data_IF_810618547604
#
_entry.id   IF_810618547604
#
_cell.length_a   1.000
_cell.length_b   1.000
_cell.length_c   1.000
_cell.angle_alpha   90.00
_cell.angle_beta   90.00
_cell.angle_gamma   90.00
#
_symmetry.space_group_name_H-M   'P 1'
#
loop_
_entity.id
_entity.type
_entity.pdbx_description
1 polymer ?
#
# COMPACT_ATOMS: atom_id res chain seq x y z
N UNK A 1 -37.02 -15.31 20.17
CA UNK A 1 -37.03 -15.67 18.64
C UNK A 1 -37.18 -14.80 17.73
N UNK A 2 -36.76 -14.05 16.75
CA UNK A 2 -37.37 -13.21 15.93
C UNK A 2 -37.96 -11.82 16.47
N UNK A 3 -37.20 -10.50 16.15
CA UNK A 3 -37.06 -10.05 15.08
C UNK A 3 -35.46 -8.88 15.22
N UNK A 4 -34.92 -9.13 14.43
CA UNK A 4 -34.50 -7.96 13.42
C UNK A 4 -34.39 -6.71 13.82
N UNK A 5 -33.34 -5.79 14.27
CA UNK A 5 -33.22 -4.57 14.39
C UNK A 5 -31.48 -4.00 14.02
N UNK A 6 -31.34 -4.36 12.83
CA UNK A 6 -30.07 -3.69 11.89
C UNK A 6 -30.72 -2.58 10.79
N UNK A 7 -29.62 -1.74 10.69
CA UNK A 7 -28.67 -1.47 10.97
C UNK A 7 -28.23 0.02 10.76
N UNK A 8 -27.33 0.72 11.56
CA UNK A 8 -27.07 2.07 11.43
C UNK A 8 -26.00 2.53 10.33
N UNK A 9 -26.33 2.07 9.15
CA UNK A 9 -25.51 1.98 8.13
C UNK A 9 -24.65 3.12 7.55
N UNK A 10 -23.70 3.18 7.62
CA UNK A 10 -22.20 3.47 6.43
C UNK A 10 -22.29 2.19 5.41
N UNK A 11 -22.84 2.07 4.60
CA UNK A 11 -23.33 0.93 4.23
C UNK A 11 -21.70 0.67 3.37
N UNK A 12 -22.02 -0.55 3.36
CA UNK A 12 -20.99 -1.42 2.72
C UNK A 12 -21.04 -1.33 0.44
N UNK A 13 -22.71 -0.79 0.34
CA UNK A 13 -23.27 0.23 -0.69
C UNK A 13 -22.11 1.05 -0.83
N UNK A 14 -22.26 2.20 -0.11
CA UNK A 14 -21.12 3.44 -0.47
C UNK A 14 -19.35 3.48 -0.99
N UNK A 15 -18.97 1.61 -0.35
CA UNK A 15 -18.12 1.93 -0.79
C UNK A 15 -18.26 0.71 -2.06
N UNK A 16 -18.80 0.21 -2.19
CA UNK A 16 -19.33 -0.62 -3.14
C UNK A 16 -19.77 0.24 -4.93
N UNK A 17 -20.25 1.75 -4.35
CA UNK A 17 -20.51 2.42 -5.22
C UNK A 17 -19.28 3.02 -5.96
N UNK A 18 -18.85 3.19 -4.92
CA UNK A 18 -17.20 4.23 -5.01
C UNK A 18 -16.30 2.89 -5.75
N UNK A 19 -16.56 1.73 -5.52
CA UNK A 19 -15.50 0.92 -6.26
C UNK A 19 -16.48 0.34 -7.55
N UNK A 20 -17.82 0.46 -7.59
CA UNK A 20 -19.02 0.44 -8.81
C UNK A 20 -18.29 1.56 -10.03
N UNK A 21 -18.56 2.88 -9.57
CA UNK A 21 -18.02 4.10 -10.35
C UNK A 21 -16.80 4.07 -10.63
N UNK A 22 -15.25 3.94 -9.92
CA UNK A 22 -14.00 3.75 -10.40
C UNK A 22 -13.84 2.60 -11.51
N UNK A 23 -14.52 1.39 -11.38
CA UNK A 23 -14.54 0.35 -12.32
C UNK A 23 -15.29 1.17 -13.18
N UNK A 24 -16.18 1.56 -13.57
CA UNK A 24 -16.89 2.13 -14.86
C UNK A 24 -16.24 3.56 -15.40
N UNK A 25 -15.60 3.71 -14.10
CA UNK A 25 -14.64 5.02 -15.22
C UNK A 25 -13.20 4.41 -15.68
N UNK A 26 -13.14 3.33 -15.33
CA UNK A 26 -11.94 2.60 -15.98
C UNK A 26 -11.91 1.24 -16.97
N UNK A 27 -13.67 1.39 -17.03
CA UNK A 27 -13.98 0.25 -18.67
C UNK A 27 -14.99 0.40 -19.65
N UNK A 28 -15.19 2.33 -19.01
CA UNK A 28 -15.89 3.24 -20.07
C UNK A 28 -14.96 3.36 -21.43
N UNK A 29 -13.99 2.99 -22.21
CA UNK A 29 -13.06 3.18 -23.82
C UNK A 29 -14.46 4.12 -24.18
N UNK A 30 -14.41 4.73 -25.32
CA UNK A 30 -15.37 5.37 -26.47
C UNK A 30 -14.44 4.50 -27.38
N UNK A 31 -15.17 3.53 -28.03
CA UNK A 31 -14.98 2.93 -29.50
C UNK A 31 -14.55 3.78 -30.29
N UNK A 32 -13.35 3.77 -31.05
CA UNK A 32 -12.56 3.90 -32.30
C UNK A 32 -11.38 3.28 -32.49
N UNK A 33 -11.39 3.45 -34.07
CA UNK A 33 -10.52 2.14 -34.45
C UNK A 33 -9.05 1.60 -34.11
N UNK A 34 -9.23 0.72 -34.89
CA UNK A 34 -8.40 -0.39 -33.62
C UNK A 34 -6.65 -0.14 -33.40
N UNK A 35 -6.38 0.52 -34.19
CA UNK A 35 -4.59 -0.07 -34.31
C UNK A 35 -3.81 1.85 -34.62
N UNK A 36 -4.71 2.88 -34.78
CA UNK A 36 -4.56 4.18 -33.95
C UNK A 36 -4.62 4.24 -33.03
N UNK A 37 -6.22 3.94 -32.48
CA UNK A 37 -6.71 4.39 -31.17
C UNK A 37 -5.87 3.34 -30.07
N UNK A 38 -5.59 2.62 -30.85
CA UNK A 38 -5.01 1.56 -29.44
C UNK A 38 -3.49 2.02 -28.54
N UNK A 39 -2.90 3.10 -29.77
CA UNK A 39 -1.63 3.35 -29.11
C UNK A 39 -1.69 4.41 -28.17
N UNK A 40 -2.98 5.53 -28.57
CA UNK A 40 -3.02 6.84 -28.42
C UNK A 40 -4.16 6.21 -26.81
N UNK A 41 -4.92 5.20 -26.76
CA UNK A 41 -5.76 5.15 -25.76
C UNK A 41 -5.28 4.06 -24.92
N UNK A 42 -4.01 3.40 -24.94
CA UNK A 42 -2.92 2.96 -24.34
C UNK A 42 -2.46 3.74 -23.10
N UNK A 43 -2.33 5.20 -23.80
CA UNK A 43 -0.98 5.94 -22.92
C UNK A 43 -2.22 6.99 -22.46
N UNK A 44 -3.47 6.95 -22.76
CA UNK A 44 -4.81 7.41 -21.63
C UNK A 44 -5.02 6.86 -20.65
N UNK A 45 -5.35 5.20 -21.03
CA UNK A 45 -5.39 3.94 -19.67
C UNK A 45 -4.60 4.33 -18.77
N UNK A 46 -3.30 4.33 -19.25
CA UNK A 46 -1.88 4.48 -17.78
C UNK A 46 -2.27 5.62 -16.60
N UNK A 47 -2.60 6.59 -17.64
CA UNK A 47 -2.75 7.65 -17.23
C UNK A 47 -4.18 8.29 -16.36
N UNK A 48 -5.13 7.35 -16.67
CA UNK A 48 -6.45 7.24 -16.21
C UNK A 48 -6.28 6.34 -14.89
N UNK A 49 -5.54 5.22 -14.92
CA UNK A 49 -5.49 4.53 -13.63
C UNK A 49 -4.56 4.99 -12.52
N UNK A 50 -3.64 5.89 -13.01
CA UNK A 50 -2.58 6.26 -12.49
C UNK A 50 -3.32 7.44 -11.45
N UNK A 51 -4.03 8.67 -12.28
CA UNK A 51 -5.14 9.55 -11.85
C UNK A 51 -6.16 8.93 -10.71
N UNK A 52 -6.84 7.60 -11.00
CA UNK A 52 -7.44 6.85 -10.25
C UNK A 52 -6.99 6.50 -8.80
N UNK A 53 -5.48 6.46 -8.87
CA UNK A 53 -4.54 5.99 -7.84
C UNK A 53 -4.57 7.30 -6.67
N UNK A 54 -4.00 7.92 -7.72
CA UNK A 54 -3.90 9.51 -6.87
C UNK A 54 -5.00 10.45 -6.21
N UNK A 55 -5.82 10.34 -7.28
CA UNK A 55 -7.39 10.85 -6.33
C UNK A 55 -7.84 10.42 -5.62
N UNK A 56 -7.95 8.89 -6.03
CA UNK A 56 -8.94 7.92 -4.93
C UNK A 56 -8.03 7.77 -3.64
N UNK A 57 -6.76 7.61 -3.61
CA UNK A 57 -6.45 7.45 -2.13
C UNK A 57 -6.38 8.57 -1.89
N UNK A 58 -6.09 9.87 -2.16
CA UNK A 58 -6.15 10.85 -1.78
C UNK A 58 -7.90 11.15 -0.91
N UNK A 59 -8.59 10.67 -1.70
CA UNK A 59 -10.06 11.51 -1.33
C UNK A 59 -10.17 9.76 0.19
N UNK A 60 -9.34 8.85 -0.05
CA UNK A 60 -9.66 7.73 0.65
C UNK A 60 -8.80 8.26 2.04
N UNK A 61 -7.63 9.19 2.02
CA UNK A 61 -6.95 9.68 3.21
C UNK A 61 -7.46 10.92 3.93
N UNK A 62 -8.07 11.65 2.94
CA UNK A 62 -9.10 12.63 3.68
C UNK A 62 -10.31 12.39 4.25
N UNK A 63 -10.92 11.60 3.70
CA UNK A 63 -12.33 10.72 4.56
C UNK A 63 -12.02 9.61 5.66
N UNK A 64 -10.97 9.24 5.65
CA UNK A 64 -10.42 8.14 6.80
C UNK A 64 -10.40 9.58 8.27
N UNK A 65 -9.83 10.16 7.61
CA UNK A 65 -9.22 11.31 8.32
C UNK A 65 -10.05 12.58 9.07
N UNK A 66 -11.32 12.57 8.39
CA UNK A 66 -12.38 12.49 8.51
C UNK A 66 -13.59 11.92 9.48
N UNK A 67 -13.46 10.78 8.78
CA UNK A 67 -13.91 9.42 9.79
C UNK A 67 -13.74 9.44 11.11
N UNK A 68 -12.46 9.03 11.43
CA UNK A 68 -11.29 8.59 12.29
C UNK A 68 -11.70 9.88 13.06
N UNK A 69 -11.71 11.17 12.81
CA UNK A 69 -11.75 12.65 13.59
C UNK A 69 -13.50 12.60 13.84
N UNK A 70 -14.36 12.43 13.43
CA UNK A 70 -15.62 12.16 13.99
C UNK A 70 -16.62 11.02 14.84
N UNK A 71 -15.95 9.99 14.43
CA UNK A 71 -16.29 8.47 14.80
C UNK A 71 -15.38 7.87 16.11
N UNK A 72 -15.23 8.88 17.20
CA UNK A 72 -14.87 8.48 18.18
C UNK A 72 -16.57 8.62 19.39
N UNK A 73 -16.39 7.56 20.26
CA UNK A 73 -15.94 6.59 20.64
C UNK A 73 -15.51 4.93 20.57
N UNK A 74 -15.10 4.45 19.76
CA UNK A 74 -14.61 3.17 19.63
C UNK A 74 -13.21 2.86 20.77
N UNK A 75 -13.46 2.23 21.29
CA UNK A 75 -12.69 2.00 23.15
C UNK A 75 -11.18 2.05 22.49
N UNK A 76 -10.28 2.68 22.53
CA UNK A 76 -9.20 3.21 22.58
C UNK A 76 -8.73 2.14 23.58
N UNK A 77 -6.97 1.82 23.31
CA UNK A 77 -6.63 0.48 24.47
C UNK A 77 -6.68 1.45 25.97
N UNK A 78 -7.01 0.62 26.65
CA UNK A 78 -7.21 1.03 28.18
C UNK A 78 -5.61 1.59 28.79
N UNK A 79 -4.77 0.83 28.82
CA UNK A 79 -3.53 0.90 28.96
C UNK A 79 -2.77 2.10 28.06
N UNK A 80 -1.88 2.84 28.84
CA UNK A 80 -0.84 3.91 28.05
C UNK A 80 -0.22 3.57 26.74
N UNK A 81 0.39 2.06 27.26
CA UNK A 81 0.96 1.35 25.80
C UNK A 81 0.32 1.12 24.51
N UNK A 82 -0.95 1.25 25.23
CA UNK A 82 -1.70 0.36 23.85
C UNK A 82 -2.51 1.45 22.98
N UNK A 83 -2.54 2.79 24.12
CA UNK A 83 -2.60 3.94 23.26
C UNK A 83 -2.10 4.83 22.31
N UNK A 84 -0.65 4.60 22.58
CA UNK A 84 0.79 4.91 22.20
C UNK A 84 0.63 4.21 21.04
N UNK A 85 0.72 2.76 20.89
CA UNK A 85 1.11 1.83 19.55
C UNK A 85 -0.47 2.29 18.82
N UNK A 86 -1.32 2.37 19.09
CA UNK A 86 -2.39 2.84 18.32
C UNK A 86 -2.11 4.02 17.67
N UNK A 87 -1.61 4.89 18.18
CA UNK A 87 -1.29 6.56 17.71
C UNK A 87 -0.14 5.84 16.42
N UNK A 88 0.78 5.35 17.17
CA UNK A 88 1.90 4.65 15.89
C UNK A 88 1.15 3.52 14.54
N UNK A 89 0.44 3.15 14.94
CA UNK A 89 -0.34 2.60 13.57
C UNK A 89 -0.91 3.02 12.88
N UNK A 90 -1.84 3.67 13.58
CA UNK A 90 -2.55 4.99 12.88
C UNK A 90 -1.59 6.32 11.88
N UNK A 91 -0.51 6.70 12.62
CA UNK A 91 0.59 6.78 11.76
C UNK A 91 1.07 6.77 10.77
N UNK A 92 1.85 4.72 10.99
CA UNK A 92 2.21 4.16 9.76
C UNK A 92 1.06 3.90 8.61
N UNK A 93 0.11 3.92 9.07
CA UNK A 93 -0.93 3.65 7.95
C UNK A 93 -1.41 4.64 7.61
N UNK A 94 -1.36 5.99 7.54
CA UNK A 94 -0.99 7.31 6.72
C UNK A 94 -0.08 7.85 6.31
N UNK A 95 1.19 7.02 6.68
CA UNK A 95 2.34 7.32 6.02
C UNK A 95 2.19 6.23 4.99
N UNK A 96 1.80 5.09 5.02
CA UNK A 96 1.58 4.01 3.85
C UNK A 96 0.39 4.49 2.62
N UNK A 97 -0.28 5.20 3.16
CA UNK A 97 -1.77 6.02 2.18
C UNK A 97 -0.32 7.15 1.20
N UNK A 98 -0.23 7.85 1.98
CA UNK A 98 0.53 8.80 1.30
C UNK A 98 1.89 8.13 0.70
N UNK A 99 2.30 7.80 0.95
CA UNK A 99 3.06 6.93 0.31
C UNK A 99 3.05 6.29 -0.90
N UNK A 100 1.82 5.80 -1.28
CA UNK A 100 1.23 5.03 -2.35
C UNK A 100 0.67 6.32 -2.90
N UNK A 101 0.09 7.66 -2.34
CA UNK A 101 0.05 8.89 -3.67
C UNK A 101 1.05 9.43 -4.06
N UNK A 102 2.54 9.50 -3.30
CA UNK A 102 3.19 9.59 -3.67
C UNK A 102 3.81 8.97 -4.79
N UNK A 103 4.12 7.80 -4.59
CA UNK A 103 4.53 6.57 -5.81
C UNK A 103 3.59 6.89 -7.19
N UNK A 104 2.27 6.87 -6.88
CA UNK A 104 1.27 7.05 -8.27
C UNK A 104 1.22 8.26 -8.74
N UNK A 105 1.34 9.67 -7.73
CA UNK A 105 2.21 10.86 -8.71
C UNK A 105 3.17 11.10 -9.21
N UNK A 106 4.65 10.55 -9.17
CA UNK A 106 5.44 10.07 -9.85
C UNK A 106 5.16 9.95 -10.81
N UNK A 107 4.68 8.19 -10.57
CA UNK A 107 4.26 7.23 -12.27
C UNK A 107 3.43 8.29 -13.13
N UNK A 108 2.61 8.65 -12.57
CA UNK A 108 1.38 9.71 -13.05
C UNK A 108 2.31 10.64 -14.14
N UNK A 109 3.14 11.61 -13.02
CA UNK A 109 4.50 12.10 -13.59
C UNK A 109 4.93 11.73 -15.21
N UNK A 110 5.48 11.24 -14.58
CA UNK A 110 6.32 10.19 -15.69
C UNK A 110 5.30 9.63 -16.98
N UNK A 111 4.73 8.50 -17.27
CA UNK A 111 3.31 8.37 -18.08
C UNK A 111 2.52 9.50 -18.20
N UNK A 112 2.72 10.77 -17.99
CA UNK A 112 2.48 12.10 -18.56
C UNK A 112 3.33 12.85 -19.75
N UNK A 113 4.74 12.09 -19.67
CA UNK A 113 6.08 12.95 -20.49
C UNK A 113 5.44 12.10 -21.73
N UNK A 114 6.05 12.64 -22.97
CA UNK A 114 6.24 12.00 -24.51
C UNK A 114 6.83 10.80 -24.19
N UNK A 115 6.93 9.72 -25.16
CA UNK A 115 7.90 8.76 -25.50
C UNK A 115 9.05 9.11 -25.47
N UNK A 116 10.00 8.26 -24.93
CA UNK A 116 11.64 8.19 -24.42
C UNK A 116 11.32 9.43 -23.47
N UNK A 117 10.87 9.86 -22.66
CA UNK A 117 11.11 10.55 -21.43
C UNK A 117 11.96 9.85 -20.65
N UNK A 118 11.89 8.59 -20.10
CA UNK A 118 12.47 7.68 -19.50
C UNK A 118 14.14 7.83 -19.23
N UNK A 119 14.54 8.51 -20.99
CA UNK A 119 15.99 8.18 -21.44
C UNK A 119 17.03 9.15 -21.34
N UNK A 120 16.05 10.84 -20.80
CA UNK A 120 16.25 11.95 -20.38
C UNK A 120 16.56 11.84 -19.05
N UNK A 121 17.58 13.09 -18.95
CA UNK A 121 18.09 13.01 -17.70
C UNK A 121 16.67 13.32 -16.54
N UNK A 122 16.03 13.72 -16.41
CA UNK A 122 14.41 14.50 -15.62
C UNK A 122 13.90 13.11 -15.80
N UNK A 123 13.91 12.04 -16.73
CA UNK A 123 13.47 10.87 -16.88
C UNK A 123 13.92 9.94 -15.87
N UNK A 124 15.09 9.88 -16.08
CA UNK A 124 15.95 8.90 -14.97
C UNK A 124 15.96 8.97 -13.74
N UNK A 125 16.00 10.74 -13.39
CA UNK A 125 15.65 11.01 -12.00
C UNK A 125 14.29 10.65 -11.74
N UNK A 126 13.01 11.27 -11.92
CA UNK A 126 11.57 10.38 -11.81
C UNK A 126 11.40 8.91 -11.84
N UNK A 127 12.26 8.51 -12.26
CA UNK A 127 11.92 6.33 -12.56
C UNK A 127 13.43 6.11 -11.25
N UNK A 128 14.42 6.80 -10.81
CA UNK A 128 14.66 6.66 -9.59
C UNK A 128 14.27 6.70 -8.40
N UNK A 129 13.46 7.67 -8.41
CA UNK A 129 12.11 8.20 -7.71
C UNK A 129 11.10 7.53 -7.03
N UNK A 130 10.98 6.57 -8.57
CA UNK A 130 9.90 5.43 -8.91
C UNK A 130 10.09 4.07 -7.59
N UNK A 131 11.83 3.75 -7.78
CA UNK A 131 12.60 3.00 -7.04
C UNK A 131 12.77 2.69 -5.48
N UNK A 132 13.07 4.45 -5.27
CA UNK A 132 13.14 4.99 -4.03
C UNK A 132 11.88 4.35 -3.18
N UNK A 133 10.95 5.06 -3.71
CA UNK A 133 9.75 4.98 -3.13
C UNK A 133 8.85 3.51 -2.73
N UNK A 134 8.92 2.75 -4.26
CA UNK A 134 8.50 1.37 -4.07
C UNK A 134 9.16 0.60 -2.88
N UNK A 135 10.24 0.87 -2.47
CA UNK A 135 11.35 -0.11 -1.33
C UNK A 135 11.40 0.45 -0.33
N UNK A 136 10.05 2.18 0.28
CA UNK A 136 10.09 2.42 1.05
C UNK A 136 8.66 2.00 1.96
N UNK A 137 7.52 1.92 0.78
CA UNK A 137 6.58 0.71 0.54
C UNK A 137 6.38 -0.49 1.83
N UNK A 138 8.00 -1.33 1.47
CA UNK A 138 8.30 -2.13 2.27
C UNK A 138 8.64 -1.89 3.68
N UNK A 139 9.32 -0.60 4.01
CA UNK A 139 9.22 -0.08 5.12
C UNK A 139 8.44 0.14 5.93
N UNK A 140 7.13 0.54 5.28
CA UNK A 140 5.75 0.64 6.10
C UNK A 140 5.19 -0.52 6.44
N UNK A 141 5.46 -1.43 5.25
CA UNK A 141 4.33 -2.70 5.85
C UNK A 141 5.64 -3.52 6.89
N UNK A 142 6.50 -2.72 6.86
CA UNK A 142 7.20 -3.58 7.88
C UNK A 142 6.92 -3.18 9.49
N UNK A 143 6.81 -1.39 9.51
CA UNK A 143 6.42 -0.29 10.70
C UNK A 143 5.35 -1.26 11.24
N UNK A 144 4.17 -1.15 10.39
CA UNK A 144 3.06 -1.83 10.27
C UNK A 144 2.77 -3.30 11.16
N UNK A 145 3.82 -3.85 10.64
CA UNK A 145 3.75 -5.25 11.22
C UNK A 145 4.79 -5.45 12.20
N UNK A 146 5.54 -4.67 12.74
CA UNK A 146 6.68 -4.74 14.16
C UNK A 146 5.60 -4.03 15.49
N UNK A 147 4.84 -2.70 14.74
CA UNK A 147 3.66 -2.32 15.41
C UNK A 147 2.46 -3.37 16.23
N UNK A 148 2.58 -4.13 15.30
CA UNK A 148 1.20 -5.20 15.69
C UNK A 148 1.77 -6.45 16.10
N UNK A 149 2.99 -6.37 16.27
CA UNK A 149 3.70 -7.85 16.94
C UNK A 149 4.49 -7.74 17.97
N UNK A 150 5.39 -7.00 18.27
CA UNK A 150 6.23 -6.24 19.38
C UNK A 150 5.54 -5.49 20.23
N UNK A 151 6.11 -5.27 21.58
CA UNK A 151 5.91 -3.66 22.36
C UNK A 151 7.20 -3.00 21.62
N UNK A 152 6.31 -1.67 21.23
CA UNK A 152 6.80 -0.57 20.23
C UNK A 152 6.86 0.48 20.84
N UNK A 153 6.29 0.64 22.08
CA UNK A 153 6.37 1.80 23.62
C UNK A 153 7.15 1.68 24.62
N UNK A 154 8.11 1.67 25.00
CA UNK A 154 8.66 2.03 26.12
C UNK A 154 7.98 2.90 27.14
N UNK A 155 7.63 2.32 28.35
CA UNK A 155 6.82 2.71 29.33
C UNK A 155 7.61 3.03 30.67
N UNK A 156 6.90 3.74 31.41
CA UNK A 156 7.80 4.43 33.01
C UNK A 156 8.16 3.15 33.21
N UNK A 157 7.51 2.13 34.00
CA UNK A 157 7.41 0.74 34.22
C UNK A 157 8.36 -0.07 33.65
N UNK A 158 9.03 0.33 32.57
CA UNK A 158 9.62 -0.74 31.49
C UNK A 158 10.14 0.11 30.30
N UNK A 159 11.62 0.83 30.88
CA UNK A 159 11.85 1.76 29.79
C UNK A 159 12.55 0.62 28.55
N UNK A 160 13.10 -0.47 28.92
CA UNK A 160 14.04 -1.37 27.37
C UNK A 160 12.73 -1.84 26.59
N UNK A 161 11.53 -2.21 26.89
CA UNK A 161 10.35 -2.59 26.20
C UNK A 161 10.44 -3.00 24.50
N UNK A 162 10.91 -1.64 24.15
CA UNK A 162 11.18 -1.33 22.80
C UNK A 162 12.26 -1.78 22.01
N UNK A 163 13.28 -2.52 23.10
CA UNK A 163 14.75 -2.68 22.24
C UNK A 163 14.71 -3.21 21.23
N UNK A 164 13.97 -4.49 21.00
CA UNK A 164 14.03 -5.38 20.09
C UNK A 164 13.16 -5.14 19.22
N UNK A 165 12.51 -3.79 18.93
CA UNK A 165 11.93 -3.32 18.06
C UNK A 165 12.80 -2.40 17.26
N UNK A 166 13.47 -1.39 17.97
CA UNK A 166 14.50 -0.86 17.66
C UNK A 166 15.22 -1.59 16.76
N UNK A 167 16.17 -2.64 17.15
CA UNK A 167 17.22 -3.59 16.81
C UNK A 167 16.49 -3.78 15.37
N UNK A 168 14.94 -4.70 15.45
CA UNK A 168 14.81 -5.11 13.85
C UNK A 168 14.60 -3.94 12.87
N UNK A 169 13.49 -3.05 13.82
CA UNK A 169 13.41 -1.93 12.78
C UNK A 169 14.74 -1.34 11.95
N UNK A 170 15.52 -1.18 12.80
CA UNK A 170 16.83 -0.31 12.39
C UNK A 170 17.68 -1.64 11.23
N UNK A 171 17.40 -3.13 11.32
CA UNK A 171 18.15 -4.03 10.28
C UNK A 171 17.23 -3.71 9.19
N UNK A 172 15.66 -3.17 9.15
CA UNK A 172 15.25 -3.45 7.84
C UNK A 172 14.52 -2.17 7.10
N UNK A 173 15.36 -1.30 8.38
CA UNK A 173 15.93 0.15 7.63
C UNK A 173 17.24 -0.10 6.67
N UNK A 174 18.45 -0.81 6.99
CA UNK A 174 19.66 -0.87 6.93
C UNK A 174 19.34 -1.69 5.32
N UNK A 175 19.05 -2.77 5.20
CA UNK A 175 18.26 -3.86 4.27
C UNK A 175 17.68 -2.33 2.88
N UNK A 176 16.71 -1.91 3.09
CA UNK A 176 15.44 -1.70 2.65
C UNK A 176 16.44 -0.22 1.67
N UNK A 177 17.37 0.03 2.37
CA UNK A 177 18.04 1.48 2.14
C UNK A 177 18.71 1.28 1.11
N UNK A 178 19.68 0.31 1.66
CA UNK A 178 21.16 -0.68 0.50
C UNK A 178 20.38 -1.28 -0.77
N UNK A 179 19.03 -1.56 -0.58
CA UNK A 179 18.45 -1.77 -1.94
C UNK A 179 17.67 -0.75 -2.62
N UNK A 180 17.16 -0.09 -2.22
CA UNK A 180 16.94 1.32 -2.90
C UNK A 180 17.88 2.20 -3.45
N UNK A 181 18.98 2.34 -2.35
CA UNK A 181 19.90 3.48 -3.04
C UNK A 181 20.54 2.80 -4.12
N UNK A 182 21.12 1.44 -4.17
CA UNK A 182 21.38 0.72 -5.33
C UNK A 182 20.95 0.66 -6.25
N UNK A 183 19.47 0.59 -6.06
CA UNK A 183 18.13 1.17 -7.60
C UNK A 183 18.65 2.41 -8.32
N UNK A 184 18.71 2.99 -7.29
CA UNK A 184 18.46 5.02 -7.38
C UNK A 184 19.83 5.04 -8.28
N UNK A 185 20.93 4.56 -7.46
CA UNK A 185 22.55 4.48 -8.33
C UNK A 185 22.45 4.21 -9.82
N UNK A 186 22.28 2.95 -9.62
CA UNK A 186 22.08 2.16 -10.74
C UNK A 186 20.93 3.11 -12.24
N UNK A 187 19.96 3.44 -11.66
CA UNK A 187 19.43 4.65 -12.30
C UNK A 187 19.94 5.72 -13.36
N UNK A 188 20.33 6.29 -12.59
CA UNK A 188 21.12 7.17 -12.52
C UNK A 188 22.58 7.16 -13.39
N UNK A 189 23.26 5.83 -13.72
CA UNK A 189 24.35 5.69 -14.34
C UNK A 189 25.31 5.63 -13.62
N UNK A 190 25.38 5.99 -12.42
CA UNK A 190 26.54 6.01 -11.38
C UNK A 190 26.87 4.41 -10.75
N UNK A 191 26.65 3.29 -11.01
CA UNK A 191 27.11 2.39 -10.65
C UNK A 191 27.25 1.26 -12.13
N UNK A 192 28.31 0.90 -12.69
CA UNK A 192 28.77 0.07 -13.31
C UNK A 192 28.82 -1.25 -13.00
N UNK A 193 27.21 -2.04 -13.92
CA UNK A 193 26.87 -3.42 -13.35
C UNK A 193 25.08 -3.45 -13.53
N UNK A 194 24.56 -4.03 -14.71
CA UNK A 194 23.43 -4.65 -15.51
C UNK A 194 23.30 -5.61 -14.24
N UNK A 195 24.34 -6.17 -12.98
CA UNK A 195 23.70 -7.13 -11.95
C UNK A 195 23.19 -6.47 -10.67
N UNK A 196 23.85 -5.16 -10.47
CA UNK A 196 23.07 -4.22 -9.43
C UNK A 196 21.43 -3.90 -9.27
N UNK A 197 21.33 -3.22 -10.85
CA UNK A 197 20.47 -2.49 -11.62
C UNK A 197 19.10 -3.76 -11.75
N UNK A 198 19.43 -5.23 -11.80
CA UNK A 198 18.55 -6.41 -11.88
C UNK A 198 18.08 -6.83 -10.38
N UNK A 199 19.79 -6.71 -9.50
CA UNK A 199 19.31 -7.12 -8.02
C UNK A 199 17.97 -5.91 -7.41
N UNK A 200 18.27 -4.53 -7.71
CA UNK A 200 17.31 -3.67 -7.46
C UNK A 200 16.05 -3.88 -8.22
N UNK A 201 15.55 -4.19 -9.10
CA UNK A 201 14.77 -4.36 -9.96
C UNK A 201 13.62 -5.38 -9.39
N UNK A 202 14.14 -6.42 -9.17
CA UNK A 202 13.65 -7.81 -8.65
C UNK A 202 13.57 -7.54 -7.29
N UNK A 203 14.92 -7.29 -6.64
CA UNK A 203 14.79 -7.21 -5.13
C UNK A 203 13.64 -6.05 -4.61
N UNK A 204 13.34 -4.85 -5.09
CA UNK A 204 12.74 -4.13 -3.78
C UNK A 204 11.08 -4.22 -4.01
N UNK A 205 10.30 -4.74 -5.50
CA UNK A 205 9.31 -5.11 -5.29
C UNK A 205 9.17 -7.09 -4.22
N UNK A 206 9.79 -7.74 -3.87
CA UNK A 206 10.29 -8.89 -3.27
C UNK A 206 10.37 -8.77 -1.75
N UNK A 207 11.37 -7.27 -1.26
CA UNK A 207 11.21 -6.60 -0.29
C UNK A 207 9.51 -6.65 0.47
N UNK A 208 8.89 -5.71 -0.52
CA UNK A 208 7.57 -4.85 -0.46
C UNK A 208 6.76 -6.31 0.12
N UNK A 209 6.81 -7.29 -0.72
CA UNK A 209 5.48 -8.58 -0.55
C UNK A 209 6.48 -9.15 0.54
N UNK A 210 7.67 -9.06 0.64
CA UNK A 210 7.68 -10.21 2.07
C UNK A 210 7.17 -8.65 3.12
N UNK A 211 7.37 -7.88 3.27
CA UNK A 211 6.66 -7.02 4.64
C UNK A 211 5.18 -7.08 4.27
N UNK A 212 4.24 -7.09 3.45
CA UNK A 212 3.33 -7.32 3.03
C UNK A 212 2.67 -8.95 3.85
N UNK A 213 3.03 -9.87 3.58
CA UNK A 213 3.29 -11.07 4.08
C UNK A 213 3.31 -10.90 5.66
N UNK A 214 4.19 -10.40 6.12
CA UNK A 214 4.69 -10.15 7.65
C UNK A 214 3.51 -9.72 8.43
N UNK A 215 2.75 -8.40 7.51
CA UNK A 215 2.09 -7.66 8.29
C UNK A 215 0.79 -8.52 7.92
N UNK A 216 0.15 -8.97 6.42
CA UNK A 216 -1.43 -9.72 6.27
C UNK A 216 -0.73 -11.62 6.89
N UNK A 217 0.05 -11.43 7.63
CA UNK A 217 0.47 -12.93 8.37
C UNK A 217 -0.43 -12.64 9.34
N UNK A 218 -0.27 -11.19 10.07
CA UNK A 218 -0.99 -10.71 11.51
C UNK A 218 -2.61 -10.93 11.66
N UNK A 219 -2.83 -10.91 10.26
CA UNK A 219 -4.49 -10.33 10.44
C UNK A 219 -5.04 -12.26 10.20
N UNK A 220 -4.70 -13.35 10.43
CA UNK A 220 -4.80 -14.47 10.33
C UNK A 220 -6.09 -15.32 11.58
N UNK A 221 -6.27 -16.25 11.66
CA UNK A 221 -7.72 -16.62 12.46
C UNK A 221 -6.80 -16.90 13.92
N UNK A 222 -5.00 -17.02 13.96
CA UNK A 222 -4.61 -17.33 15.36
C UNK A 222 -4.31 -15.81 16.12
N UNK A 223 -4.41 -15.11 14.99
CA UNK A 223 -3.94 -13.84 15.84
C UNK A 223 -5.03 -12.90 15.72
N UNK A 224 -5.68 -12.77 14.92
CA UNK A 224 -7.44 -11.57 14.84
C UNK A 224 -8.67 -12.57 15.27
N UNK A 225 -8.49 -14.04 14.76
CA UNK A 225 -9.61 -14.77 14.78
C UNK A 225 -10.50 -13.99 13.67
N UNK A 226 -9.58 -14.07 12.39
CA UNK A 226 -10.27 -13.90 10.86
C UNK A 226 -10.63 -15.34 10.81
N UNK A 227 -11.24 -15.11 9.16
CA UNK A 227 -11.67 -16.19 8.79
C UNK A 227 -10.56 -15.83 7.64
N UNK A 228 -9.53 -17.18 6.86
CA UNK A 228 -8.80 -17.49 5.87
C UNK A 228 -9.07 -16.46 5.21
N UNK A 229 -10.56 -16.80 4.32
CA UNK A 229 -11.25 -16.26 3.38
C UNK A 229 -11.26 -14.60 2.90
N UNK A 230 -11.57 -14.48 4.04
CA UNK A 230 -11.31 -12.96 4.50
C UNK A 230 -9.66 -12.18 4.23
N UNK A 231 -8.93 -12.74 3.77
CA UNK A 231 -7.44 -12.25 3.98
C UNK A 231 -7.13 -13.01 2.74
N UNK A 232 -7.21 -13.59 2.35
CA UNK A 232 -6.99 -14.49 1.09
C UNK A 232 -7.03 -13.39 -0.51
N UNK A 233 -7.55 -12.47 -0.57
CA UNK A 233 -7.19 -11.30 -1.63
C UNK A 233 -6.16 -10.71 -1.10
N UNK A 234 -5.76 -10.29 0.18
CA UNK A 234 -4.29 -9.44 0.60
C UNK A 234 -3.16 -10.72 0.32
N UNK A 235 -3.41 -12.19 0.35
CA UNK A 235 -2.00 -13.15 -0.40
C UNK A 235 -2.30 -12.70 -1.70
N UNK A 236 -3.48 -12.19 -2.68
CA UNK A 236 -3.32 -12.54 -3.87
C UNK A 236 -2.43 -11.24 -4.09
N UNK A 237 -2.61 -9.99 -3.08
CA UNK A 237 -1.63 -8.91 -3.45
C UNK A 237 -0.98 -8.89 -3.45
N UNK A 238 -0.20 -9.98 -2.47
CA UNK A 238 1.31 -10.26 -1.96
C UNK A 238 2.05 -11.00 -3.09
N UNK A 239 1.43 -11.92 -3.40
CA UNK A 239 1.65 -12.44 -4.67
C UNK A 239 1.84 -11.49 -6.36
N UNK A 240 1.04 -10.64 -7.02
CA UNK A 240 0.93 -9.50 -7.73
C UNK A 240 2.50 -8.54 -7.44
N UNK A 241 2.28 -8.44 -6.06
CA UNK A 241 3.80 -7.47 -6.12
C UNK A 241 5.28 -8.40 -5.76
N UNK A 242 5.07 -9.76 -5.76
CA UNK A 242 6.39 -10.30 -6.20
C UNK A 242 6.81 -10.95 -7.25
N UNK A 243 5.43 -11.02 -8.00
CA UNK A 243 5.55 -10.97 -9.72
C UNK A 243 5.43 -9.69 -10.69
N UNK A 244 5.72 -8.39 -9.65
CA UNK A 244 5.17 -7.05 -10.50
C UNK A 244 6.49 -6.98 -11.68
N UNK A 245 7.52 -6.98 -11.44
CA UNK A 245 8.85 -7.07 -12.27
C UNK A 245 8.66 -7.76 -13.43
N UNK A 246 8.31 -9.01 -13.54
CA UNK A 246 7.83 -9.86 -14.30
C UNK A 246 6.48 -9.91 -15.33
N UNK A 247 5.64 -9.21 -14.62
CA UNK A 247 4.13 -8.83 -15.01
C UNK A 247 4.33 -7.53 -15.70
N UNK A 248 4.73 -6.63 -15.92
CA UNK A 248 4.65 -5.63 -16.39
C UNK A 248 5.58 -5.36 -17.24
N UNK A 249 5.34 -5.71 -18.49
CA UNK A 249 6.03 -5.15 -19.90
C UNK A 249 5.58 -3.87 -20.27
N UNK A 250 6.37 -3.09 -20.85
CA UNK A 250 6.06 -1.71 -20.96
C UNK A 250 4.98 -1.27 -22.09
N UNK A 251 4.15 -2.00 -22.83
CA UNK A 251 3.21 -2.05 -24.06
C UNK A 251 1.98 -2.89 -23.63
N UNK A 252 1.41 -3.45 -22.52
CA UNK A 252 0.21 -4.26 -22.56
C UNK A 252 -0.89 -3.75 -21.49
N UNK A 253 -1.78 -3.90 -22.49
CA UNK A 253 -3.52 -3.82 -21.48
C UNK A 253 -3.46 -4.93 -20.12
N UNK A 254 -2.53 -5.72 -20.48
CA UNK A 254 -2.19 -6.71 -18.87
C UNK A 254 -1.85 -6.12 -17.68
N UNK A 255 -0.63 -4.75 -18.32
CA UNK A 255 -0.16 -3.74 -17.19
C UNK A 255 -1.28 -2.95 -16.40
N UNK A 256 -2.04 -2.61 -17.50
CA UNK A 256 -3.09 -1.94 -16.61
C UNK A 256 -4.09 -2.98 -15.91
N UNK A 257 -4.51 -4.01 -16.45
CA UNK A 257 -5.37 -4.68 -15.52
C UNK A 257 -4.71 -5.04 -14.38
N UNK A 258 -3.03 -5.11 -14.08
CA UNK A 258 -3.15 -5.63 -12.75
C UNK A 258 -2.63 -4.12 -12.01
N UNK A 259 -2.34 -2.92 -12.37
CA UNK A 259 -2.41 -1.97 -11.71
C UNK A 259 -4.18 -1.62 -11.27
N UNK A 260 -4.93 -2.03 -11.72
CA UNK A 260 -6.35 -1.49 -11.31
C UNK A 260 -6.55 -2.75 -10.31
N UNK A 261 -6.58 -4.05 -10.46
CA UNK A 261 -6.39 -5.32 -9.52
C UNK A 261 -5.57 -4.68 -8.62
N UNK A 262 -4.20 -3.97 -8.80
CA UNK A 262 -3.29 -3.65 -7.04
C UNK A 262 -4.03 -2.70 -6.74
N UNK A 263 -4.78 -1.71 -7.04
CA UNK A 263 -5.50 -0.55 -6.19
C UNK A 263 -7.08 -1.24 -5.46
N UNK A 264 -7.51 -1.88 -5.93
CA UNK A 264 -8.70 -2.30 -5.26
C UNK A 264 -7.86 -3.19 -4.30
N UNK A 265 -7.08 -4.25 -4.55
CA UNK A 265 -6.76 -4.77 -3.13
C UNK A 265 -5.88 -3.44 -1.82
N UNK A 266 -5.44 -2.76 -2.60
CA UNK A 266 -5.21 -1.77 -1.26
C UNK A 266 -5.98 -0.92 -0.55
N UNK A 267 -7.57 -0.55 -1.51
CA UNK A 267 -8.95 -0.60 -1.08
C UNK A 267 -9.86 -1.61 -0.09
N UNK A 268 -9.51 -2.49 -0.73
CA UNK A 268 -9.56 -3.66 0.40
C UNK A 268 -8.86 -3.91 1.46
N UNK A 269 -7.96 -3.77 1.69
CA UNK A 269 -6.99 -3.82 2.52
C UNK A 269 -7.51 -2.41 3.58
N UNK A 270 -7.47 -1.74 3.17
CA UNK A 270 -7.93 -0.24 3.93
C UNK A 270 -9.43 -0.56 4.69
N UNK A 271 -10.36 -0.83 3.72
CA UNK A 271 -11.60 -1.45 4.11
C UNK A 271 -11.92 -2.26 5.47
N UNK A 272 -11.08 -3.44 5.47
CA UNK A 272 -10.91 -4.18 6.41
C UNK A 272 -10.06 -3.65 7.89
N UNK A 273 -9.15 -2.72 7.34
CA UNK A 273 -8.80 -2.02 8.36
C UNK A 273 -9.34 -0.95 9.04
N UNK A 274 -10.75 -0.41 8.55
CA UNK A 274 -11.55 0.24 9.15
C UNK A 274 -12.32 -0.62 10.04
N UNK A 275 -12.78 -1.63 9.53
CA UNK A 275 -13.93 -2.77 9.92
C UNK A 275 -13.24 -3.30 11.37
N UNK A 276 -11.97 -3.82 11.33
CA UNK A 276 -11.43 -4.26 11.80
C UNK A 276 -10.96 -3.06 13.33
N UNK A 277 -10.74 -1.91 12.85
CA UNK A 277 -10.63 -0.47 14.13
C UNK A 277 -11.91 -0.62 14.78
N UNK A 278 -13.43 -0.79 14.01
CA UNK A 278 -14.59 -0.46 14.46
C UNK A 278 -15.06 -1.53 15.79
N UNK A 279 -14.54 -2.57 15.22
CA UNK A 279 -14.51 -4.43 15.89
C UNK A 279 -13.94 -4.64 17.63
N UNK A 280 -12.97 -3.08 17.23
CA UNK A 280 -12.16 -3.54 18.42
C UNK A 280 -10.92 -4.67 18.41
N UNK A 281 -10.82 -4.95 17.16
CA UNK A 281 -9.91 -6.34 17.19
C UNK A 281 -8.89 -6.00 17.09
N UNK A 282 -8.30 -4.81 16.30
CA UNK A 282 -6.72 -3.98 16.09
C UNK A 282 -6.48 -3.69 17.58
N UNK A 283 -7.37 -2.72 18.51
CA UNK A 283 -6.90 -2.08 20.15
C UNK A 283 -6.61 -3.66 20.84
N UNK A 284 -7.34 -3.99 20.73
CA UNK A 284 -6.95 -5.47 21.55
C UNK A 284 -5.55 -6.16 21.40
N UNK A 285 -5.56 -6.19 20.02
CA UNK A 285 -4.31 -7.10 19.75
C UNK A 285 -3.17 -6.31 19.98
N UNK A 286 -3.31 -4.63 19.92
CA UNK A 286 -2.18 -4.07 20.27
C UNK A 286 -2.17 -3.71 22.02
N UNK A 287 -3.06 -4.28 22.78
CA UNK A 287 -2.42 -4.23 23.95
C UNK A 287 -1.95 -5.89 24.29
N UNK A 288 -2.23 -6.52 23.30
CA UNK A 288 -1.72 -7.94 24.00
C UNK A 288 0.36 -7.93 23.38
N UNK A 289 0.13 -6.97 22.39
CA UNK A 289 1.91 -6.58 22.24
C UNK A 289 2.75 -5.68 23.19
#
# INVERSE_FOLDING_TARGET
MTLISDPKGFPLWTSLATFAGVATMLFAVPGGSLEESVRDSEYDVRLWIGWAHVLGLGAVFVLRRFVMRFDAPHELPASDAGRASWRQYQAGLDGLILHWVALYGVLVYAWSQPPGFEETDAGRVAMACVELLNAAGGLLYFFLFFVLDRPTVATSAEPGRDAHFREAWLMVLAVSALAAFGAALARLGRVPGESFAEVARHGSPVVVAIGMMYLFGRFDRATMGVRPLVVAPLWGYVALQATWARASGPEDLVSAGVFALAFLLKLYFLALQVVWSRDGRLQRRLEMG
#
